data_IF_035243876336
#
_entry.id   IF_035243876336
#
_cell.length_a   1.000
_cell.length_b   1.000
_cell.length_c   1.000
_cell.angle_alpha   90.00
_cell.angle_beta   90.00
_cell.angle_gamma   90.00
#
_symmetry.space_group_name_H-M   'P 1'
#
loop_
_entity.id
_entity.type
_entity.pdbx_description
1 polymer ?
#
# COMPACT_ATOMS: atom_id res chain seq x y z
N UNK A 1 3.27 -47.25 0.71
CA UNK A 1 4.73 -46.29 0.36
C UNK A 1 4.03 -44.84 -0.21
N UNK A 2 4.12 -44.12 0.67
CA UNK A 2 3.46 -42.81 0.50
C UNK A 2 4.62 -41.35 0.52
N UNK A 3 4.83 -41.72 -1.41
CA UNK A 3 5.66 -40.08 -0.86
C UNK A 3 4.36 -39.41 -1.52
N UNK A 4 4.27 -38.09 -0.48
CA UNK A 4 4.04 -37.07 -0.59
C UNK A 4 4.43 -36.15 -1.77
N UNK A 5 3.01 -35.55 -2.82
CA UNK A 5 3.39 -35.03 -3.65
C UNK A 5 4.24 -33.62 -3.33
N UNK A 6 5.65 -33.53 -2.94
CA UNK A 6 5.97 -32.34 -3.01
C UNK A 6 5.81 -31.21 -3.75
N UNK A 7 4.18 -30.91 -4.22
CA UNK A 7 4.18 -29.35 -4.75
C UNK A 7 4.82 -28.22 -4.17
N UNK A 8 5.54 -28.28 -4.38
CA UNK A 8 6.83 -26.55 -4.25
C UNK A 8 6.15 -25.70 -4.73
N UNK A 9 5.47 -24.92 -4.81
CA UNK A 9 4.89 -24.05 -5.47
C UNK A 9 5.83 -23.12 -5.63
N UNK A 10 6.53 -22.51 -6.59
CA UNK A 10 7.37 -20.97 -6.46
C UNK A 10 7.03 -19.86 -6.19
N UNK A 11 6.01 -19.65 -6.21
CA UNK A 11 5.38 -18.51 -5.47
C UNK A 11 4.18 -18.75 -4.57
N UNK A 12 3.36 -17.95 -3.65
CA UNK A 12 2.64 -17.81 -3.09
C UNK A 12 1.72 -16.06 -3.20
N UNK A 13 0.58 -16.37 -3.10
CA UNK A 13 -0.35 -14.98 -2.61
C UNK A 13 -0.37 -14.65 -0.99
N UNK A 14 0.24 -13.80 -0.58
CA UNK A 14 0.19 -12.98 0.39
C UNK A 14 -0.72 -11.77 0.41
N UNK A 15 -2.27 -11.91 1.51
CA UNK A 15 -2.70 -11.05 1.88
C UNK A 15 -1.92 -10.07 2.38
N UNK A 16 -1.88 -8.38 2.93
CA UNK A 16 -1.22 -7.45 3.76
C UNK A 16 -2.59 -6.49 4.32
N UNK A 17 -2.38 -6.45 5.33
CA UNK A 17 -3.26 -5.59 6.04
C UNK A 17 -2.38 -4.35 6.13
N UNK A 18 -2.84 -3.19 5.88
CA UNK A 18 -2.30 -1.76 6.52
C UNK A 18 -2.84 -1.71 7.84
N UNK A 19 -1.81 -1.36 8.93
CA UNK A 19 -2.64 -0.86 10.27
C UNK A 19 -1.23 0.25 10.96
N UNK A 20 -1.73 1.05 11.36
CA UNK A 20 -0.94 2.16 12.16
C UNK A 20 0.44 2.39 11.26
N UNK A 21 -0.21 2.63 9.94
CA UNK A 21 0.83 2.88 8.60
C UNK A 21 2.27 2.03 8.56
N UNK A 22 2.09 0.70 9.04
CA UNK A 22 2.75 -0.93 8.66
C UNK A 22 1.36 -1.64 7.95
N UNK A 23 2.63 -2.64 7.30
CA UNK A 23 1.91 -3.53 6.11
C UNK A 23 2.48 -4.96 7.48
N UNK A 24 1.18 -5.40 7.58
CA UNK A 24 1.25 -6.53 8.22
C UNK A 24 0.96 -7.84 7.09
N UNK A 25 1.60 -9.23 7.75
CA UNK A 25 1.32 -10.41 6.54
C UNK A 25 -0.55 -10.55 7.84
N UNK A 26 -1.16 -11.06 6.76
CA UNK A 26 -2.91 -11.46 7.09
C UNK A 26 -2.94 -12.71 6.44
N UNK A 27 -2.86 -13.49 5.73
CA UNK A 27 -3.91 -14.52 5.07
C UNK A 27 -2.22 -14.79 4.33
N UNK A 28 -2.01 -16.36 3.55
CA UNK A 28 -1.58 -16.76 2.30
C UNK A 28 -2.46 -17.53 1.77
N UNK A 29 -2.33 -17.58 0.63
CA UNK A 29 -3.26 -18.45 -0.77
C UNK A 29 -1.79 -19.05 -1.52
N UNK A 30 -2.82 -20.28 -2.25
CA UNK A 30 -1.64 -20.79 -3.61
C UNK A 30 -1.43 -20.00 -4.55
N UNK A 31 -0.91 -19.85 -5.30
CA UNK A 31 -0.36 -19.11 -6.69
C UNK A 31 -1.52 -18.79 -7.65
N UNK A 32 -2.01 -19.74 -7.36
CA UNK A 32 -3.39 -19.93 -8.66
C UNK A 32 -4.81 -19.31 -7.86
N UNK A 33 -4.70 -19.32 -6.63
CA UNK A 33 -6.11 -18.46 -5.47
C UNK A 33 -6.43 -17.28 -5.99
N UNK A 34 -5.65 -16.66 -6.88
CA UNK A 34 -6.29 -15.04 -6.62
C UNK A 34 -7.82 -14.95 -6.47
N UNK A 35 -8.50 -15.78 -6.87
CA UNK A 35 -9.69 -15.30 -6.63
C UNK A 35 -10.11 -15.34 -4.79
N UNK A 36 -9.78 -16.54 -4.48
CA UNK A 36 -9.93 -16.02 -2.96
C UNK A 36 -8.80 -15.38 -2.36
N UNK A 37 -7.98 -15.22 -2.93
CA UNK A 37 -6.73 -13.65 -2.15
C UNK A 37 -7.43 -12.56 -2.43
N UNK A 38 -8.39 -12.09 -3.13
CA UNK A 38 -9.10 -11.00 -3.48
C UNK A 38 -10.27 -10.71 -2.91
N UNK A 39 -11.42 -11.75 -3.10
CA UNK A 39 -12.30 -11.95 -1.97
C UNK A 39 -11.88 -11.49 -0.11
N UNK A 40 -10.83 -12.65 0.11
CA UNK A 40 -10.43 -12.36 1.37
C UNK A 40 -10.08 -10.70 1.48
N UNK A 41 -9.11 -10.12 0.61
CA UNK A 41 -8.83 -9.00 0.78
C UNK A 41 -9.67 -8.18 0.91
N UNK A 42 -10.70 -8.10 0.09
CA UNK A 42 -12.14 -7.29 0.02
C UNK A 42 -12.93 -7.10 1.39
N UNK A 43 -13.18 -8.26 2.38
CA UNK A 43 -13.57 -8.65 3.18
C UNK A 43 -12.79 -8.32 4.51
N UNK A 44 -11.54 -8.31 4.44
CA UNK A 44 -10.61 -7.51 5.48
C UNK A 44 -10.66 -6.06 5.29
N UNK A 45 -10.67 -5.76 4.12
CA UNK A 45 -10.31 -4.14 3.68
C UNK A 45 -11.83 -3.24 4.17
N UNK A 46 -13.24 -3.97 4.34
CA UNK A 46 -14.54 -3.37 4.82
C UNK A 46 -14.45 -2.99 6.53
N UNK A 47 -13.06 -4.14 7.05
CA UNK A 47 -12.88 -3.49 8.88
C UNK A 47 -12.26 -1.85 8.43
N UNK A 48 -13.14 -1.04 9.73
CA UNK A 48 -12.83 0.02 9.56
C UNK A 48 -11.73 -0.06 10.32
N UNK A 49 -10.87 -0.68 11.05
CA UNK A 49 -9.94 -1.19 12.13
C UNK A 49 -8.33 -1.23 11.28
N UNK A 50 -8.58 -1.39 9.49
CA UNK A 50 -7.55 -1.82 8.87
C UNK A 50 -7.74 -0.39 8.08
N UNK A 51 -6.71 -0.04 7.51
CA UNK A 51 -6.08 1.45 6.81
C UNK A 51 -6.13 1.09 5.27
N UNK A 52 -6.17 -0.18 4.76
CA UNK A 52 -6.30 -0.51 3.94
C UNK A 52 -5.80 -2.10 3.77
N UNK A 53 -5.83 -2.39 2.46
CA UNK A 53 -5.51 -4.16 2.07
C UNK A 53 -4.55 -4.07 0.88
N UNK A 54 -3.17 -5.03 0.77
CA UNK A 54 -2.88 -5.97 -0.78
C UNK A 54 -2.37 -6.62 -0.64
N UNK A 55 -2.52 -6.88 -1.92
CA UNK A 55 -2.16 -8.74 -2.67
C UNK A 55 -0.69 -8.34 -3.19
N UNK A 56 0.12 -9.67 -2.39
CA UNK A 56 1.79 -9.57 -3.18
C UNK A 56 1.64 -10.95 -3.70
N UNK A 57 2.52 -11.58 -4.59
CA UNK A 57 3.04 -12.02 -5.25
C UNK A 57 4.16 -12.65 -4.67
N UNK A 58 4.52 -13.40 -4.03
CA UNK A 58 5.72 -13.69 -3.06
C UNK A 58 6.40 -15.22 -3.40
N UNK A 59 7.63 -14.82 -3.90
CA UNK A 59 8.25 -16.24 -4.31
C UNK A 59 8.83 -16.68 -2.76
N UNK A 60 8.81 -18.25 -2.87
CA UNK A 60 9.23 -19.38 -1.64
C UNK A 60 11.11 -19.45 -1.74
N UNK A 61 11.48 -19.21 -2.69
CA UNK A 61 12.91 -18.98 -3.30
C UNK A 61 12.94 -17.63 -2.97
N UNK A 62 13.60 -16.79 -1.97
CA UNK A 62 14.30 -15.39 -1.91
C UNK A 62 14.67 -14.37 -3.03
N UNK A 63 15.19 -15.52 -4.12
CA UNK A 63 15.60 -14.64 -5.49
C UNK A 63 14.87 -13.86 -6.32
N UNK A 64 13.69 -13.69 -5.78
CA UNK A 64 13.02 -12.47 -6.62
C UNK A 64 12.27 -11.73 -5.50
N UNK A 65 12.08 -10.41 -6.01
CA UNK A 65 11.47 -9.23 -5.38
C UNK A 65 9.93 -9.31 -5.09
N UNK A 66 9.61 -9.29 -3.81
CA UNK A 66 7.46 -9.37 -4.08
C UNK A 66 7.09 -8.42 -5.54
N UNK A 67 6.10 -9.13 -5.80
CA UNK A 67 5.59 -8.21 -7.01
C UNK A 67 3.76 -8.11 -6.40
N UNK A 68 3.86 -6.72 -6.04
CA UNK A 68 2.36 -6.39 -5.65
C UNK A 68 1.20 -6.61 -7.38
N UNK A 69 0.22 -7.18 -6.67
CA UNK A 69 -0.75 -7.53 -7.63
C UNK A 69 -1.91 -6.84 -7.70
N UNK A 70 -2.50 -6.48 -6.49
CA UNK A 70 -3.94 -5.70 -6.31
C UNK A 70 -3.82 -4.95 -5.41
N UNK A 71 -4.24 -3.90 -4.98
CA UNK A 71 -4.36 -2.98 -3.73
C UNK A 71 -5.50 -2.55 -3.88
N UNK A 72 -6.49 -2.27 -2.14
CA UNK A 72 -7.54 -1.63 -1.81
C UNK A 72 -7.84 -0.43 -2.92
N UNK A 73 -8.85 -0.46 -3.50
CA UNK A 73 -9.44 1.16 -3.88
C UNK A 73 -9.74 1.84 -3.01
N UNK A 74 -10.40 2.00 -2.12
CA UNK A 74 -10.35 2.54 -1.10
C UNK A 74 -9.21 3.20 -0.27
N UNK A 75 -8.30 2.13 -0.10
CA UNK A 75 -6.74 2.83 0.25
C UNK A 75 -6.31 3.40 -1.05
N UNK A 76 -6.25 3.14 -1.89
CA UNK A 76 -5.75 3.95 -3.17
C UNK A 76 -6.11 4.79 -3.63
N UNK A 77 -7.68 5.54 -3.13
CA UNK A 77 -8.03 6.86 -3.52
C UNK A 77 -8.16 7.72 -1.84
N UNK A 78 -7.63 6.99 -0.75
CA UNK A 78 -7.37 7.87 0.69
C UNK A 78 -5.50 7.93 0.62
N UNK A 79 -5.20 7.13 -0.23
CA UNK A 79 -3.45 7.55 -0.43
C UNK A 79 -3.54 9.01 -1.85
N UNK A 80 -4.31 8.91 -2.63
CA UNK A 80 -3.91 9.98 -3.68
C UNK A 80 -4.61 10.95 -2.92
N UNK A 81 -5.73 11.40 -1.87
CA UNK A 81 -6.49 12.12 -1.67
C UNK A 81 -5.23 12.93 -0.50
N UNK A 82 -4.57 12.25 0.13
CA UNK A 82 -3.49 12.46 1.19
C UNK A 82 -2.54 13.14 0.61
N UNK A 83 -1.76 12.98 -1.10
CA UNK A 83 -0.87 13.39 -2.08
C UNK A 83 -1.31 14.28 -2.50
N UNK A 84 -2.45 14.61 -2.93
CA UNK A 84 -3.20 15.96 -2.91
C UNK A 84 -3.33 17.03 -2.23
N UNK A 85 -3.47 16.47 -1.14
CA UNK A 85 -3.59 17.71 0.45
C UNK A 85 -1.90 17.82 0.73
N UNK A 86 -1.48 16.96 0.68
CA UNK A 86 0.32 17.41 0.75
C UNK A 86 0.79 18.11 -0.55
N UNK A 87 0.32 18.11 -1.45
CA UNK A 87 0.97 19.02 -2.67
C UNK A 87 -0.05 20.48 -2.44
N UNK A 88 -1.08 20.74 -2.03
CA UNK A 88 -1.94 21.65 -1.87
C UNK A 88 -1.17 22.70 -0.18
N UNK A 89 -0.87 21.87 0.59
CA UNK A 89 -0.02 22.75 1.38
C UNK A 89 1.22 22.96 1.50
N UNK A 90 2.20 22.19 0.47
CA UNK A 90 3.60 22.70 0.16
C UNK A 90 3.55 24.23 -1.12
N UNK A 91 2.22 24.39 -1.46
CA UNK A 91 1.66 25.59 -2.52
C UNK A 91 1.75 26.39 -1.68
N UNK A 92 0.55 26.17 -0.76
CA UNK A 92 0.43 27.25 0.59
C UNK A 92 1.62 28.07 1.32
N UNK A 93 2.03 26.92 1.60
CA UNK A 93 3.46 27.27 2.32
C UNK A 93 4.41 28.37 1.43
N UNK A 94 4.66 27.55 0.57
CA UNK A 94 5.80 28.07 -0.60
C UNK A 94 4.90 29.49 -1.06
N UNK A 95 3.72 29.99 -0.99
CA UNK A 95 3.16 31.65 -1.51
C UNK A 95 3.61 31.87 -0.12
N UNK A 96 3.11 31.68 0.95
CA UNK A 96 3.39 32.43 2.12
C UNK A 96 4.71 32.81 2.72
N UNK A 97 5.81 31.79 2.47
CA UNK A 97 6.95 32.20 1.88
C UNK A 97 7.68 33.46 1.17
N UNK A 98 7.21 33.02 -0.16
CA UNK A 98 7.45 34.60 -0.93
C UNK A 98 7.08 35.58 -0.65
N UNK A 99 5.70 36.11 -0.13
CA UNK A 99 4.85 37.00 0.61
C UNK A 99 5.87 37.45 1.85
N UNK A 100 6.42 36.34 2.22
CA UNK A 100 6.96 37.05 3.51
C UNK A 100 8.43 37.45 3.01
N UNK A 101 9.26 37.37 2.24
CA UNK A 101 10.59 37.29 1.53
C UNK A 101 9.89 38.65 1.01
N UNK A 102 9.15 38.89 -0.19
CA UNK A 102 8.74 40.17 -0.81
C UNK A 102 8.78 41.44 0.46
N UNK A 103 7.77 41.18 1.14
CA UNK A 103 7.60 42.19 2.65
C UNK A 103 8.62 42.58 2.95
N UNK A 104 9.85 41.43 3.03
CA UNK A 104 10.99 42.08 4.02
C UNK A 104 12.35 42.57 3.15
N UNK A 105 11.93 42.29 1.79
CA UNK A 105 12.73 43.14 0.85
C UNK A 105 12.56 44.63 0.61
N UNK A 106 10.99 45.09 0.96
CA UNK A 106 10.41 46.32 0.75
C UNK A 106 10.55 47.18 1.80
N UNK A 107 11.28 46.38 3.29
CA UNK A 107 11.41 47.06 4.46
C UNK A 107 12.93 47.79 4.15
N UNK A 108 13.83 47.14 3.58
CA UNK A 108 15.05 46.92 3.60
C UNK A 108 15.40 48.25 2.85
N UNK A 109 14.79 48.54 1.67
CA UNK A 109 14.78 49.71 1.21
C UNK A 109 13.84 50.74 1.58
#
# INVERSE_FOLDING_TARGET
MSNQSQNTEAFFLGVMVLKDGKWLPHSKFAENDLGQALYKAEEVDKDRTVDGTKILKIPTSGTVAPKEMWVSPRFAAKAEADKQKKLQDGRHKTQENLASARRADIKKT
#
